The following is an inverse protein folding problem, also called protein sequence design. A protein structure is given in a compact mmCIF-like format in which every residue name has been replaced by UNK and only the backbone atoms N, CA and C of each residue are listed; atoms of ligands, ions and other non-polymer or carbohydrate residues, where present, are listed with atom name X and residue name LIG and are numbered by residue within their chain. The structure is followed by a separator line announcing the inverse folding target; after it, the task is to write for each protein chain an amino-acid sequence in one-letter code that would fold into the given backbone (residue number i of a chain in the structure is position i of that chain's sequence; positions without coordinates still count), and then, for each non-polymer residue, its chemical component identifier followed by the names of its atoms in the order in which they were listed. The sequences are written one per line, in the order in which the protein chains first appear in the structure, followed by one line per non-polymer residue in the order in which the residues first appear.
data_IF_539987478283
#
_entry.id   IF_539987478283
#
_cell.length_a   1.000
_cell.length_b   1.000
_cell.length_c   1.000
_cell.angle_alpha   90.00
_cell.angle_beta   90.00
_cell.angle_gamma   90.00
#
_symmetry.space_group_name_H-M   'P 1'
#
loop_
_entity.id
_entity.type
_entity.pdbx_description
1 polymer ?
#
# COMPACT_ATOMS: atom_id res chain seq x y z
N UNK A 1 61.27 9.52 -0.78
CA UNK A 1 60.30 9.84 0.13
C UNK A 1 59.42 11.31 0.21
N UNK A 2 59.71 12.10 0.28
CA UNK A 2 59.88 13.49 -0.10
C UNK A 2 58.27 13.79 -1.49
N UNK A 3 59.04 13.12 -2.57
CA UNK A 3 57.77 12.85 -3.51
C UNK A 3 56.80 12.47 -3.41
N UNK A 4 57.14 11.30 -2.98
CA UNK A 4 55.41 10.31 -2.61
C UNK A 4 54.57 11.38 -1.55
N UNK A 5 55.01 12.17 -0.70
CA UNK A 5 54.54 12.53 0.30
C UNK A 5 53.23 13.89 -0.84
N UNK A 6 54.13 14.36 -1.55
CA UNK A 6 53.53 15.84 -2.35
C UNK A 6 52.26 15.09 -2.70
N UNK A 7 52.50 13.72 -3.73
CA UNK A 7 51.53 13.23 -4.56
C UNK A 7 50.42 12.80 -3.74
N UNK A 8 50.52 11.92 -2.53
CA UNK A 8 49.20 11.71 -1.55
C UNK A 8 48.57 13.75 -1.53
N UNK A 9 49.26 14.30 -0.76
CA UNK A 9 48.63 15.78 -0.50
C UNK A 9 48.28 16.27 -1.60
N UNK A 10 48.71 15.81 -2.87
CA UNK A 10 47.99 16.67 -3.68
C UNK A 10 46.33 15.83 -4.66
N UNK A 11 46.43 14.79 -4.12
CA UNK A 11 45.34 13.90 -4.75
C UNK A 11 44.18 13.81 -3.49
N UNK A 12 45.40 14.06 -2.00
CA UNK A 12 43.66 14.27 -0.64
C UNK A 12 42.37 15.54 -1.31
N UNK A 13 43.81 16.55 -1.86
CA UNK A 13 43.32 17.51 -2.56
C UNK A 13 42.73 17.45 -3.09
N UNK A 14 42.85 17.44 -4.40
CA UNK A 14 42.01 17.43 -5.43
C UNK A 14 40.57 16.20 -5.13
N UNK A 15 40.54 15.30 -4.94
CA UNK A 15 39.38 14.79 -4.32
C UNK A 15 38.45 15.42 -3.52
N UNK A 16 38.80 16.66 -2.41
CA UNK A 16 37.86 17.30 -1.29
C UNK A 16 37.84 18.26 -2.73
N UNK A 17 38.22 19.00 -3.42
CA UNK A 17 37.94 20.27 -4.35
C UNK A 17 36.98 19.01 -5.45
N UNK A 18 36.83 18.51 -5.78
CA UNK A 18 35.85 17.70 -6.37
C UNK A 18 34.15 17.11 -6.22
N UNK A 19 34.73 16.67 -4.68
CA UNK A 19 33.23 16.86 -4.13
C UNK A 19 32.67 17.82 -3.74
N UNK A 20 33.37 19.14 -3.24
CA UNK A 20 32.45 20.69 -3.54
C UNK A 20 31.89 21.16 -4.42
N UNK A 21 32.47 21.07 -5.76
CA UNK A 21 31.86 21.01 -6.87
C UNK A 21 30.80 20.11 -7.59
N UNK A 22 30.76 19.02 -7.17
CA UNK A 22 29.66 17.89 -7.14
C UNK A 22 28.31 18.06 -6.29
N UNK A 23 28.31 18.95 -5.37
CA UNK A 23 27.63 19.03 -4.61
C UNK A 23 27.07 20.31 -4.57
N UNK A 24 27.18 21.06 -6.27
CA UNK A 24 26.93 22.31 -6.39
C UNK A 24 24.84 22.17 -7.39
N UNK A 25 25.19 21.03 -7.79
CA UNK A 25 23.90 20.32 -8.61
C UNK A 25 22.98 19.74 -8.13
N UNK A 26 22.62 19.72 -6.72
CA UNK A 26 21.35 19.44 -6.21
C UNK A 26 20.46 20.59 -6.12
N UNK A 27 19.88 21.14 -6.89
CA UNK A 27 18.85 21.74 -6.93
C UNK A 27 17.79 21.00 -6.91
N UNK A 28 17.24 20.61 -5.92
CA UNK A 28 15.92 19.98 -5.85
C UNK A 28 14.85 20.74 -6.77
N UNK A 29 14.01 20.56 -8.01
CA UNK A 29 13.42 20.86 -8.81
C UNK A 29 12.24 20.86 -7.85
N UNK A 30 11.17 21.48 -7.76
CA UNK A 30 10.07 21.25 -7.16
C UNK A 30 9.15 20.08 -8.03
N UNK A 31 8.87 18.60 -7.48
CA UNK A 31 8.17 18.23 -8.61
C UNK A 31 7.14 18.77 -8.21
N UNK A 32 6.35 18.32 -9.18
CA UNK A 32 4.72 18.98 -9.65
C UNK A 32 3.53 18.14 -8.85
N UNK A 33 3.40 18.55 -7.68
CA UNK A 33 2.13 17.93 -7.42
C UNK A 33 1.05 18.57 -8.22
N UNK A 34 0.90 17.39 -9.01
CA UNK A 34 -0.46 17.40 -9.98
C UNK A 34 -1.73 17.41 -8.85
N UNK A 35 -2.25 18.75 -8.80
CA UNK A 35 -3.20 18.73 -7.96
C UNK A 35 -4.42 17.84 -8.76
N UNK A 36 -4.74 16.75 -8.57
CA UNK A 36 -5.43 16.12 -9.09
C UNK A 36 -6.98 16.94 -8.38
N UNK A 37 -7.38 17.85 -9.47
CA UNK A 37 -8.60 18.37 -9.35
C UNK A 37 -9.54 17.64 -9.45
N UNK A 38 -10.42 17.72 -7.80
CA UNK A 38 -10.85 17.20 -7.23
C UNK A 38 -12.44 17.55 -7.56
N UNK A 39 -12.56 16.99 -8.94
CA UNK A 39 -14.27 17.11 -9.42
C UNK A 39 -14.81 15.80 -8.32
N UNK A 40 -15.51 16.62 -7.96
CA UNK A 40 -16.55 16.57 -6.93
C UNK A 40 -17.48 15.05 -7.65
N UNK A 41 -17.79 14.55 -7.17
CA UNK A 41 -19.09 13.43 -7.74
C UNK A 41 -20.17 13.91 -7.73
N UNK A 42 -20.82 14.62 -9.27
CA UNK A 42 -22.28 15.21 -8.72
C UNK A 42 -23.57 14.17 -8.36
N UNK A 43 -23.24 14.28 -6.72
CA UNK A 43 -24.76 13.84 -5.83
C UNK A 43 -23.34 11.57 -5.30
N UNK A 44 -22.32 12.08 -5.10
CA UNK A 44 -21.47 10.90 -4.21
C UNK A 44 -20.93 11.56 -3.09
N UNK A 45 -20.97 10.91 -1.73
CA UNK A 45 -20.20 11.07 -0.51
C UNK A 45 -19.07 10.29 -1.19
N UNK A 46 -17.68 11.27 -1.24
CA UNK A 46 -16.27 10.72 -1.53
C UNK A 46 -15.60 10.63 -0.36
N UNK A 47 -14.82 9.56 -0.31
CA UNK A 47 -14.14 9.10 0.72
C UNK A 47 -12.56 8.98 0.03
N UNK A 48 -12.06 10.13 0.82
CA UNK A 48 -9.92 9.67 0.83
C UNK A 48 -9.80 8.74 2.09
N UNK A 49 -9.21 7.79 1.38
CA UNK A 49 -8.36 6.72 2.37
C UNK A 49 -6.83 7.26 2.08
N UNK A 50 -6.01 6.90 2.70
CA UNK A 50 -4.47 7.47 2.56
C UNK A 50 -3.83 5.94 2.64
N UNK A 51 -2.71 6.29 1.49
CA UNK A 51 -2.04 4.87 1.95
C UNK A 51 -1.26 4.61 3.09
N UNK A 52 -1.23 3.49 3.47
CA UNK A 52 -0.38 2.93 4.78
C UNK A 52 1.03 3.12 4.79
N UNK A 53 1.92 3.20 5.93
CA UNK A 53 3.10 3.18 5.86
C UNK A 53 3.69 1.63 5.02
N UNK A 54 3.01 0.40 4.89
CA UNK A 54 3.29 -0.56 3.91
C UNK A 54 2.94 -0.89 2.72
N UNK A 55 2.24 0.68 2.49
CA UNK A 55 1.80 0.75 1.49
C UNK A 55 0.15 0.52 0.67
N UNK A 56 -0.29 -0.36 1.79
CA UNK A 56 -1.75 -0.88 1.23
C UNK A 56 -2.73 0.62 1.71
N UNK A 57 -3.98 0.21 1.12
CA UNK A 57 -5.24 1.51 1.75
C UNK A 57 -6.30 0.40 2.72
N UNK A 58 -6.59 1.13 3.87
CA UNK A 58 -6.98 0.51 4.54
C UNK A 58 -8.17 1.11 5.14
N UNK A 59 -9.48 0.79 5.20
CA UNK A 59 -10.46 1.32 5.59
C UNK A 59 -11.38 0.54 6.52
N UNK A 60 -12.74 1.39 7.31
CA UNK A 60 -13.54 0.39 7.89
C UNK A 60 -14.80 0.58 7.39
N UNK A 61 -15.40 -0.85 7.37
CA UNK A 61 -17.11 -0.87 7.17
C UNK A 61 -17.72 -0.96 8.10
N UNK A 62 -18.69 -1.22 7.92
CA UNK A 62 -19.95 -2.09 9.02
C UNK A 62 -20.99 -3.22 8.14
N UNK A 63 -20.40 -4.58 8.84
CA UNK A 63 -21.34 -5.39 8.39
C UNK A 63 -22.51 -5.98 9.51
N UNK A 64 -24.02 -5.78 9.55
CA UNK A 64 -24.83 -5.98 10.06
C UNK A 64 -24.52 -4.74 11.42
N UNK A 65 -24.04 -3.72 11.19
CA UNK A 65 -23.43 -3.01 12.81
C UNK A 65 -22.44 -3.10 13.33
N UNK A 66 -21.72 -3.93 12.86
CA UNK A 66 -20.36 -4.16 13.58
C UNK A 66 -18.92 -3.30 12.75
N UNK A 67 -18.27 -2.95 13.49
CA UNK A 67 -17.19 -2.72 12.61
C UNK A 67 -16.31 -3.27 12.28
N UNK A 68 -15.31 -3.76 11.02
CA UNK A 68 -14.56 -4.39 10.40
C UNK A 68 -13.86 -3.66 9.64
N UNK A 69 -12.47 -3.93 10.20
CA UNK A 69 -10.83 -3.42 8.66
C UNK A 69 -11.43 -4.25 7.91
N UNK A 70 -11.00 -3.49 6.45
CA UNK A 70 -11.12 -3.69 5.34
C UNK A 70 -9.74 -3.64 4.62
N UNK A 71 -8.80 -4.42 3.55
CA UNK A 71 -8.12 -3.73 2.91
C UNK A 71 -8.43 -3.46 1.48
N UNK A 72 -8.16 -2.33 0.97
CA UNK A 72 -8.50 -2.55 -0.37
C UNK A 72 -8.11 -2.92 -1.51
N UNK A 73 -8.33 -4.17 -2.14
CA UNK A 73 -7.88 -4.94 -2.99
C UNK A 73 -8.32 -4.55 -4.67
N UNK A 74 -7.72 -4.13 -5.31
CA UNK A 74 -8.41 -3.93 -6.12
C UNK A 74 -8.04 -5.37 -7.68
N UNK A 75 -7.46 -6.18 -7.23
CA UNK A 75 -7.83 -8.01 -7.92
C UNK A 75 -8.81 -8.74 -7.10
N UNK A 76 -9.66 -8.30 -6.17
CA UNK A 76 -10.45 -9.45 -5.91
C UNK A 76 -11.76 -9.15 -6.53
N UNK A 77 -12.73 -9.81 -7.06
CA UNK A 77 -14.02 -9.72 -7.62
C UNK A 77 -15.10 -10.23 -6.42
N UNK A 78 -14.96 -10.24 -5.36
CA UNK A 78 -15.82 -10.37 -4.01
C UNK A 78 -14.95 -10.25 -3.05
N UNK A 79 -16.07 -9.49 -1.83
CA UNK A 79 -15.35 -9.70 -0.10
C UNK A 79 -14.73 -10.85 -0.13
N UNK A 80 -13.51 -10.56 0.28
CA UNK A 80 -12.93 -11.92 1.14
C UNK A 80 -13.10 -11.81 2.74
N UNK A 81 -13.84 -12.83 3.68
CA UNK A 81 -13.73 -12.56 5.32
C UNK A 81 -12.91 -13.72 5.54
N UNK A 82 -11.90 -13.66 6.28
CA UNK A 82 -11.30 -14.57 6.91
C UNK A 82 -12.35 -15.26 8.33
N UNK A 83 -12.16 -16.85 8.91
CA UNK A 83 -13.16 -17.19 9.86
C UNK A 83 -13.26 -16.35 10.38
N UNK A 84 -12.65 -15.53 11.55
CA UNK A 84 -12.28 -14.94 12.81
C UNK A 84 -13.34 -14.00 12.57
N UNK A 85 -12.88 -13.17 11.51
CA UNK A 85 -14.26 -11.96 10.94
C UNK A 85 -15.30 -12.46 10.80
N UNK A 86 -15.88 -13.61 9.74
CA UNK A 86 -16.83 -14.35 9.58
C UNK A 86 -17.83 -14.53 11.02
N UNK A 87 -17.01 -14.90 11.37
CA UNK A 87 -17.60 -15.26 13.09
C UNK A 87 -18.45 -14.40 13.68
N UNK A 88 -17.73 -13.07 13.41
CA UNK A 88 -18.34 -11.57 14.32
C UNK A 88 -19.76 -11.55 14.42
N UNK A 89 -20.37 -12.08 12.98
CA UNK A 89 -21.25 -11.50 12.45
C UNK A 89 -22.65 -12.72 12.22
N UNK A 90 -21.92 -13.98 12.64
CA UNK A 90 -22.71 -15.10 12.94
C UNK A 90 -22.63 -16.35 11.56
N UNK A 91 -21.30 -15.82 10.69
CA UNK A 91 -21.36 -16.76 9.99
C UNK A 91 -20.25 -17.90 10.02
N UNK A 92 -20.62 -19.43 10.54
CA UNK A 92 -19.48 -20.37 10.96
C UNK A 92 -20.10 -21.41 9.70
N UNK A 93 -19.15 -21.33 8.49
CA UNK A 93 -19.47 -22.33 7.95
C UNK A 93 -19.01 -23.94 7.76
N UNK A 94 -19.46 -24.95 8.34
CA UNK A 94 -19.16 -25.99 8.06
C UNK A 94 -17.84 -26.35 7.10
N UNK A 95 -17.09 -27.52 7.05
CA UNK A 95 -15.71 -27.77 6.34
C UNK A 95 -16.69 -28.31 5.12
N UNK A 96 -17.60 -28.81 5.13
CA UNK A 96 -18.11 -28.90 3.87
C UNK A 96 -18.88 -28.13 2.70
N UNK A 97 -18.82 -26.51 3.11
CA UNK A 97 -19.43 -25.46 2.42
C UNK A 97 -18.35 -24.60 1.93
N UNK A 98 -17.04 -25.31 2.01
CA UNK A 98 -15.76 -24.67 1.41
C UNK A 98 -15.72 -25.41 0.31
N UNK A 99 -16.67 -25.34 -0.46
CA UNK A 99 -17.23 -26.05 -2.11
C UNK A 99 -16.39 -24.97 -3.00
N UNK A 100 -16.24 -24.19 -2.64
CA UNK A 100 -16.33 -22.40 -3.96
C UNK A 100 -14.63 -22.20 -4.20
N UNK A 101 -14.14 -22.82 -4.95
CA UNK A 101 -12.27 -22.48 -5.44
C UNK A 101 -12.73 -21.04 -5.72
N UNK A 102 -11.28 -20.44 -5.39
CA UNK A 102 -10.58 -19.39 -5.55
C UNK A 102 -9.58 -19.23 -5.63
N UNK A 103 -9.16 -18.27 -6.78
CA UNK A 103 -7.65 -18.00 -7.45
C UNK A 103 -7.27 -16.90 -6.79
N UNK A 104 -6.38 -17.15 -5.64
CA UNK A 104 -5.39 -15.34 -5.52
C UNK A 104 -4.20 -15.47 -5.71
N UNK A 105 -2.89 -14.66 -5.85
CA UNK A 105 -1.93 -14.31 -5.75
C UNK A 105 -1.03 -15.44 -5.47
N UNK A 106 -1.27 -16.40 -4.12
CA UNK A 106 -0.65 -17.14 -3.76
C UNK A 106 -0.87 -18.95 -3.89
N UNK A 107 -1.83 -18.90 -5.32
CA UNK A 107 -2.56 -19.89 -5.44
C UNK A 107 -4.01 -20.17 -5.19
N UNK A 108 -4.18 -21.48 -5.29
CA UNK A 108 -5.98 -21.54 -5.29
C UNK A 108 -6.35 -22.11 -3.66
N UNK A 109 -7.17 -21.39 -3.63
CA UNK A 109 -7.73 -21.83 -1.86
C UNK A 109 -9.78 -22.67 -2.22
N UNK A 110 -9.66 -22.88 -1.58
CA UNK A 110 -11.24 -23.25 -0.93
C UNK A 110 -11.77 -22.48 -0.03
N UNK A 111 -13.30 -21.84 -0.46
CA UNK A 111 -14.06 -20.72 0.40
C UNK A 111 -15.62 -21.40 0.65
N UNK A 112 -16.32 -20.65 1.74
CA UNK A 112 -17.26 -20.41 1.85
C UNK A 112 -17.90 -19.70 0.93
N UNK A 113 -19.07 -19.88 -0.07
CA UNK A 113 -20.14 -18.20 -0.69
C UNK A 113 -21.01 -18.03 0.69
N UNK A 114 -21.06 -16.96 0.49
CA UNK A 114 -21.97 -16.45 1.41
C UNK A 114 -23.04 -15.24 0.81
N UNK A 115 -24.05 -14.52 1.29
CA UNK A 115 -24.59 -13.68 0.98
C UNK A 115 -25.00 -12.75 2.53
N UNK A 116 -24.42 -11.52 2.39
CA UNK A 116 -24.31 -10.78 3.67
C UNK A 116 -26.10 -9.79 3.04
N UNK A 117 -27.10 -10.09 4.15
CA UNK A 117 -28.37 -9.40 3.67
C UNK A 117 -27.99 -8.24 3.70
N UNK A 118 -28.72 -7.37 2.63
CA UNK A 118 -28.82 -5.71 2.72
C UNK A 118 -29.98 -5.58 3.71
N UNK A 119 -29.69 -4.89 4.85
CA UNK A 119 -30.68 -4.50 5.42
C UNK A 119 -31.45 -3.14 5.54
#
# INVERSE_FOLDING_TARGET
MILAAIMIGLGTFMAQMADRMSSASATSAPRPTVAVATTAPVGGRSLAIGRDGRGHFQTEGRIEGQRIGFMVDTGASVVALNETSAARFGLRPSRGEYNATVSTANGTIKAARTRIAML
#
